data_IF_565896806289
#
_entry.id   IF_565896806289
#
_cell.length_a   1.000
_cell.length_b   1.000
_cell.length_c   1.000
_cell.angle_alpha   90.00
_cell.angle_beta   90.00
_cell.angle_gamma   90.00
#
_symmetry.space_group_name_H-M   'P 1'
#
loop_
_entity.id
_entity.type
_entity.pdbx_description
1 polymer ?
#
# COMPACT_ATOMS: atom_id res chain seq x y z
N UNK A 1 -6.94 -5.11 9.00
CA UNK A 1 -7.50 -4.16 7.61
C UNK A 1 -6.72 -5.61 6.33
N UNK A 2 -7.28 -5.88 5.27
CA UNK A 2 -6.01 -6.11 3.94
C UNK A 2 -6.01 -4.89 3.50
N UNK A 3 -4.48 -4.94 2.82
CA UNK A 3 -4.11 -3.89 2.00
C UNK A 3 -5.31 -3.93 0.72
N UNK A 4 -6.12 -4.72 0.14
CA UNK A 4 -6.86 -4.51 -0.77
C UNK A 4 -8.06 -3.91 -0.14
N UNK A 5 -8.52 -3.91 0.98
CA UNK A 5 -9.54 -3.05 2.13
C UNK A 5 -9.20 -1.98 1.82
N UNK A 6 -7.99 -1.57 2.31
CA UNK A 6 -7.35 0.23 2.65
C UNK A 6 -7.26 0.67 0.80
N UNK A 7 -6.65 0.05 -0.12
CA UNK A 7 -6.83 0.66 -1.14
C UNK A 7 -8.90 0.95 -1.57
N UNK A 8 -9.40 -0.08 -1.60
CA UNK A 8 -10.79 0.12 -1.74
C UNK A 8 -12.07 1.42 -0.77
N UNK A 9 -11.31 1.57 0.39
CA UNK A 9 -11.74 2.16 0.81
C UNK A 9 -11.21 3.75 0.55
N UNK A 10 -10.15 4.35 -0.22
CA UNK A 10 -9.14 5.06 -0.68
C UNK A 10 -10.12 5.84 -1.91
N UNK A 11 -10.36 4.37 -2.46
CA UNK A 11 -11.17 4.60 -4.00
C UNK A 11 -12.54 5.29 -4.00
N UNK A 12 -13.45 4.48 -2.95
CA UNK A 12 -14.75 4.99 -2.03
C UNK A 12 -14.45 6.49 -1.81
N UNK A 13 -13.32 6.43 -1.30
CA UNK A 13 -13.50 8.27 -0.72
C UNK A 13 -12.90 9.06 -1.96
N UNK A 14 -12.27 8.71 -3.18
CA UNK A 14 -11.94 9.18 -4.11
C UNK A 14 -13.24 9.61 -5.25
N UNK A 15 -13.95 8.78 -5.11
CA UNK A 15 -15.34 8.50 -6.10
C UNK A 15 -16.36 9.51 -5.42
N UNK A 16 -16.29 9.44 -3.90
CA UNK A 16 -17.59 10.25 -2.89
C UNK A 16 -17.43 11.73 -2.56
N UNK A 17 -16.27 11.87 -2.40
CA UNK A 17 -15.35 13.14 -1.78
C UNK A 17 -14.04 13.37 -2.65
N UNK A 18 -14.49 13.38 -4.19
CA UNK A 18 -13.18 13.81 -4.93
C UNK A 18 -12.24 15.53 -4.54
N UNK A 19 -12.80 16.04 -3.99
CA UNK A 19 -12.11 17.35 -3.04
C UNK A 19 -11.58 17.05 -2.03
N UNK A 20 -11.53 15.53 -1.78
CA UNK A 20 -10.29 15.15 -0.52
C UNK A 20 -9.47 14.55 -0.89
N UNK A 21 -8.92 14.17 -2.49
CA UNK A 21 -8.56 13.40 -3.08
C UNK A 21 -8.38 14.22 -4.42
N UNK A 22 -8.04 15.36 -4.35
CA UNK A 22 -8.10 15.88 -5.63
C UNK A 22 -6.84 15.30 -6.85
N UNK A 23 -5.80 14.59 -6.34
CA UNK A 23 -4.67 14.04 -7.49
C UNK A 23 -4.54 12.88 -7.08
N UNK A 24 -3.70 12.48 -7.89
CA UNK A 24 -2.68 10.77 -7.92
C UNK A 24 -2.29 10.93 -6.49
N UNK A 25 -1.20 12.04 -6.85
CA UNK A 25 -0.47 12.31 -5.30
C UNK A 25 -0.97 12.43 -4.02
N UNK A 26 -2.38 13.34 -4.11
CA UNK A 26 -3.07 12.68 -2.49
C UNK A 26 -3.77 11.28 -2.22
N UNK A 27 -4.01 10.26 -3.34
CA UNK A 27 -4.47 9.67 -3.09
C UNK A 27 -3.59 8.70 -2.45
N UNK A 28 -2.53 8.53 -3.41
CA UNK A 28 -1.13 7.61 -2.93
C UNK A 28 -1.13 7.85 -1.46
N UNK A 29 -0.57 9.73 -0.99
CA UNK A 29 -0.69 9.65 0.35
C UNK A 29 -1.27 9.33 1.23
N UNK A 30 -2.91 9.54 0.82
CA UNK A 30 -3.77 8.71 1.48
C UNK A 30 -3.46 7.14 1.88
N UNK A 31 -3.07 6.26 0.81
CA UNK A 31 -3.25 4.81 1.07
C UNK A 31 -1.86 4.60 1.48
N UNK A 32 -0.45 5.58 1.64
CA UNK A 32 0.70 5.47 2.60
C UNK A 32 0.07 5.62 4.12
N UNK A 33 -0.89 6.62 4.48
CA UNK A 33 -0.97 6.91 5.49
C UNK A 33 -2.05 5.89 6.36
N UNK A 34 -3.17 4.78 5.41
CA UNK A 34 -3.89 3.56 6.02
C UNK A 34 -3.04 2.63 6.17
N UNK A 35 -1.37 2.52 5.34
CA UNK A 35 -1.22 1.40 4.76
C UNK A 35 -0.14 0.87 5.97
N UNK A 36 -0.06 -0.66 6.74
CA UNK A 36 0.37 -1.03 7.33
C UNK A 36 2.08 -0.38 7.39
N UNK A 37 3.07 0.16 8.41
CA UNK A 37 4.54 0.83 8.06
C UNK A 37 5.19 -0.40 7.57
N UNK A 38 4.99 -1.66 8.31
CA UNK A 38 5.79 -2.22 7.38
C UNK A 38 5.79 -2.24 5.64
N UNK A 39 5.06 -2.66 5.28
CA UNK A 39 4.20 -2.79 3.64
C UNK A 39 4.59 -1.32 3.36
N UNK A 40 4.60 -0.02 3.75
CA UNK A 40 5.00 1.49 3.69
C UNK A 40 6.65 1.37 3.37
N UNK A 41 7.33 0.60 4.47
CA UNK A 41 8.70 0.54 4.60
C UNK A 41 9.31 0.05 3.36
N UNK A 42 8.84 -1.12 3.18
CA UNK A 42 9.28 -1.99 1.59
C UNK A 42 9.02 -1.47 0.19
N UNK A 43 8.07 -0.61 0.07
CA UNK A 43 7.53 0.38 -0.90
C UNK A 43 8.34 1.78 -1.03
N UNK A 44 8.78 2.43 0.37
CA UNK A 44 9.58 3.61 0.52
C UNK A 44 11.24 3.10 0.37
N UNK A 45 11.86 2.50 -0.43
CA UNK A 45 13.21 2.49 -0.79
C UNK A 45 14.15 3.52 -1.40
N UNK A 46 13.41 5.21 -1.25
CA UNK A 46 14.51 5.86 -1.45
C UNK A 46 13.57 7.36 -2.36
N UNK A 47 13.84 8.44 -2.61
CA UNK A 47 13.40 9.43 -3.78
C UNK A 47 12.37 8.69 -4.45
N UNK A 48 11.09 8.84 -4.45
CA UNK A 48 10.16 8.47 -5.39
C UNK A 48 9.85 9.52 -6.79
N UNK A 49 10.12 9.05 -7.88
CA UNK A 49 9.63 9.80 -8.69
C UNK A 49 8.53 9.59 -8.46
N UNK A 50 7.13 11.31 -9.45
CA UNK A 50 5.88 10.88 -9.29
C UNK A 50 5.27 9.42 -9.98
N UNK A 51 5.24 8.72 -8.89
CA UNK A 51 4.59 7.16 -10.31
C UNK A 51 2.89 6.87 -10.09
N UNK A 52 2.49 6.43 -11.34
CA UNK A 52 0.55 6.33 -10.78
C UNK A 52 0.39 5.65 -9.94
N UNK A 53 -0.88 5.62 -9.45
CA UNK A 53 -1.41 4.89 -8.56
C UNK A 53 -1.69 3.40 -8.63
N UNK A 54 -1.82 2.95 -9.72
CA UNK A 54 -1.89 1.18 -10.16
C UNK A 54 -0.82 0.71 -9.92
N UNK A 55 0.72 1.45 -10.54
CA UNK A 55 1.89 0.93 -9.70
C UNK A 55 2.39 1.11 -8.14
N UNK A 56 1.35 1.95 -7.76
CA UNK A 56 2.75 1.97 -6.31
C UNK A 56 1.12 0.53 -5.89
N UNK A 57 -0.06 0.41 -5.95
CA UNK A 57 -0.92 -0.48 -5.29
C UNK A 57 0.21 -1.91 -5.58
N UNK A 58 0.29 -2.02 -7.16
CA UNK A 58 1.19 -3.25 -7.58
C UNK A 58 2.16 -3.49 -6.66
N UNK A 59 2.98 -2.49 -6.41
CA UNK A 59 4.61 -2.56 -5.44
C UNK A 59 3.85 -2.87 -3.52
N UNK A 60 2.84 -2.09 -3.49
CA UNK A 60 2.18 -2.92 -2.43
C UNK A 60 1.44 -3.95 -1.72
N UNK A 61 0.98 -4.82 -2.94
CA UNK A 61 0.24 -6.14 -2.98
C UNK A 61 1.83 -7.19 -2.82
N UNK A 62 2.43 -6.72 -3.84
CA UNK A 62 3.76 -7.50 -3.87
C UNK A 62 4.49 -7.56 -2.25
N UNK A 63 4.93 -6.43 -1.97
CA UNK A 63 5.34 -6.32 -0.69
C UNK A 63 4.67 -7.04 0.74
N UNK A 64 3.31 -6.76 0.51
CA UNK A 64 2.30 -7.55 1.60
C UNK A 64 2.70 -9.33 1.05
N UNK A 65 2.52 -9.91 0.07
CA UNK A 65 3.15 -11.29 -0.66
C UNK A 65 4.29 -11.95 0.21
N UNK A 66 5.62 -10.66 -0.06
CA UNK A 66 7.26 -10.76 0.87
C UNK A 66 6.84 -10.84 1.77
N UNK A 67 6.31 -9.66 2.59
CA UNK A 67 5.54 -10.08 4.27
C UNK A 67 5.26 -11.07 4.72
N UNK A 68 4.20 -12.27 4.00
CA UNK A 68 3.72 -13.14 4.30
C UNK A 68 4.79 -14.73 4.36
N UNK A 69 5.31 -14.37 2.87
CA UNK A 69 5.98 -15.08 2.96
C UNK A 69 7.31 -15.33 3.92
N UNK A 70 7.79 -14.56 4.18
CA UNK A 70 8.99 -14.33 5.00
C UNK A 70 8.56 -14.80 6.69
N UNK A 71 7.21 -13.93 7.01
CA UNK A 71 6.47 -15.18 7.84
C UNK A 71 6.26 -16.26 8.04
N UNK A 72 5.97 -16.79 7.11
CA UNK A 72 5.76 -18.62 6.79
C UNK A 72 7.23 -19.34 6.43
N UNK A 73 8.01 -19.16 6.32
CA UNK A 73 9.27 -18.80 6.44
C UNK A 73 10.02 -18.90 7.50
N UNK A 74 9.86 -17.93 8.44
CA UNK A 74 10.44 -17.96 9.85
C UNK A 74 9.46 -18.89 10.75
N UNK A 75 8.34 -19.22 10.41
CA UNK A 75 7.73 -20.16 11.52
C UNK A 75 8.18 -21.72 11.60
N UNK A 76 8.12 -22.07 10.36
CA UNK A 76 9.02 -23.78 9.59
C UNK A 76 10.55 -23.70 9.80
N UNK A 77 11.08 -22.59 10.53
CA UNK A 77 12.76 -22.48 11.42
C UNK A 77 12.35 -22.84 12.66
N UNK A 78 11.02 -22.51 13.63
CA UNK A 78 10.31 -22.92 14.92
C UNK A 78 10.00 -24.32 15.04
N UNK A 79 9.86 -24.68 14.24
CA UNK A 79 8.81 -26.17 13.99
C UNK A 79 10.42 -27.17 14.27
#
# INVERSE_FOLDING_TARGET
>A
MSLTEDVRRVDQLAQLCPHLVPTEDERIRRMWDMFRPEIVVVIDSGERPPMPVDEYVERALHAEYILAQAKQERAKLFE
#
